data_IF_146977112166
#
_entry.id   IF_146977112166
#
_cell.length_a   1.000
_cell.length_b   1.000
_cell.length_c   1.000
_cell.angle_alpha   90.00
_cell.angle_beta   90.00
_cell.angle_gamma   90.00
#
_symmetry.space_group_name_H-M   'P 1'
#
loop_
_entity.id
_entity.type
_entity.pdbx_description
1 polymer ?
#
# COMPACT_ATOMS: atom_id res chain seq x y z
N UNK A 1 -11.16 5.12 -19.60
CA UNK A 1 -10.53 3.94 -20.58
C UNK A 1 -11.18 2.62 -20.76
N UNK A 2 -11.79 2.15 -21.16
CA UNK A 2 -12.36 0.71 -21.91
C UNK A 2 -12.44 -0.38 -20.92
N UNK A 3 -13.48 -0.38 -20.19
CA UNK A 3 -13.69 -1.55 -19.62
C UNK A 3 -12.78 -2.68 -19.49
N UNK A 4 -13.12 -3.25 -20.89
CA UNK A 4 -12.42 -4.63 -21.38
C UNK A 4 -10.52 -4.50 -20.92
N UNK A 5 -10.37 -3.19 -20.80
CA UNK A 5 -8.83 -3.26 -20.78
C UNK A 5 -8.23 -3.30 -19.02
N UNK A 6 -9.02 -2.81 -17.89
CA UNK A 6 -9.12 -3.02 -16.59
C UNK A 6 -9.01 -4.50 -16.43
N UNK A 7 -10.00 -5.31 -16.59
CA UNK A 7 -9.93 -6.98 -16.58
C UNK A 7 -11.71 -7.32 -16.46
N UNK A 8 -11.95 -8.31 -16.06
CA UNK A 8 -13.09 -9.16 -16.33
C UNK A 8 -13.51 -9.26 -14.70
N UNK A 9 -14.84 -9.84 -14.81
CA UNK A 9 -15.93 -10.14 -13.83
C UNK A 9 -15.99 -11.44 -13.91
N UNK A 10 -15.53 -12.54 -12.87
CA UNK A 10 -15.43 -13.96 -12.83
C UNK A 10 -17.06 -14.20 -11.71
N UNK A 11 -17.98 -15.09 -12.32
CA UNK A 11 -19.06 -15.71 -11.71
C UNK A 11 -18.10 -16.52 -10.84
N UNK A 12 -18.29 -16.83 -9.32
CA UNK A 12 -18.13 -17.56 -8.72
C UNK A 12 -18.97 -18.13 -7.60
N UNK A 13 -18.79 -19.42 -7.38
CA UNK A 13 -20.48 -20.39 -6.87
C UNK A 13 -21.47 -20.42 -7.60
N UNK A 14 -22.58 -21.34 -7.43
CA UNK A 14 -23.84 -21.46 -7.75
C UNK A 14 -24.82 -21.20 -6.68
N UNK A 15 -26.09 -20.87 -7.31
CA UNK A 15 -27.37 -20.70 -6.72
C UNK A 15 -27.14 -19.56 -5.43
N UNK A 16 -27.86 -20.05 -4.32
CA UNK A 16 -27.80 -18.42 -3.33
C UNK A 16 -26.47 -18.62 -3.04
N UNK A 17 -25.22 -18.85 -2.89
CA UNK A 17 -24.20 -18.38 -2.50
C UNK A 17 -23.57 -17.98 -3.94
N UNK A 18 -24.08 -17.57 -5.02
CA UNK A 18 -23.36 -17.30 -5.72
C UNK A 18 -22.77 -15.65 -5.87
N UNK A 19 -20.98 -15.31 -6.34
CA UNK A 19 -20.89 -13.86 -6.01
C UNK A 19 -19.93 -13.97 -7.57
N UNK A 20 -19.78 -12.19 -7.70
CA UNK A 20 -18.64 -11.85 -8.64
C UNK A 20 -17.77 -11.44 -8.11
N UNK A 21 -16.51 -12.05 -8.18
CA UNK A 21 -15.23 -10.91 -8.32
C UNK A 21 -14.29 -10.45 -9.59
N UNK A 22 -14.03 -9.71 -9.11
CA UNK A 22 -13.52 -8.89 -10.38
C UNK A 22 -11.79 -9.43 -10.38
N UNK A 23 -11.49 -9.83 -12.13
CA UNK A 23 -10.18 -10.25 -12.16
C UNK A 23 -9.56 -9.69 -12.92
N UNK A 24 -8.28 -8.61 -12.40
CA UNK A 24 -7.45 -7.59 -13.25
C UNK A 24 -7.24 -8.28 -14.38
N UNK A 25 -6.78 -7.48 -15.94
CA UNK A 25 -5.83 -7.89 -16.78
C UNK A 25 -4.79 -7.80 -16.31
N UNK A 26 -3.94 -9.20 -17.24
CA UNK A 26 -2.38 -9.05 -16.96
C UNK A 26 -1.62 -7.43 -17.26
N UNK A 27 -0.60 -7.58 -16.68
CA UNK A 27 0.03 -6.28 -17.19
C UNK A 27 1.36 -6.82 -17.91
N UNK A 28 1.88 -6.05 -19.18
CA UNK A 28 1.81 -5.04 -19.97
C UNK A 28 0.44 -5.11 -20.21
N UNK A 29 -0.36 -3.56 -20.17
CA UNK A 29 -2.06 -3.92 -20.86
C UNK A 29 -1.95 -4.28 -22.42
N UNK A 30 -3.16 -4.79 -22.49
CA UNK A 30 -3.00 -4.61 -24.76
C UNK A 30 -4.54 -3.57 -24.80
N UNK A 31 -4.92 -3.24 -25.95
CA UNK A 31 -3.53 -2.88 -26.14
C UNK A 31 -2.71 -1.57 -25.29
N UNK A 32 -0.90 -1.62 -25.80
CA UNK A 32 0.17 -1.09 -24.90
C UNK A 32 -0.93 0.88 -24.94
N UNK A 33 0.40 1.30 -24.10
CA UNK A 33 0.01 2.42 -23.77
C UNK A 33 0.39 3.59 -25.24
N UNK A 34 -0.36 4.68 -25.92
CA UNK A 34 -0.28 4.97 -26.78
C UNK A 34 0.86 6.24 -26.21
N UNK A 35 1.98 6.40 -26.77
CA UNK A 35 2.81 7.30 -26.46
C UNK A 35 2.68 8.60 -27.40
N UNK A 36 1.82 9.76 -26.84
CA UNK A 36 1.29 10.57 -27.70
C UNK A 36 2.59 12.12 -27.09
N UNK A 37 2.08 13.34 -28.49
CA UNK A 37 2.62 14.55 -28.10
C UNK A 37 2.26 15.07 -26.37
N UNK A 38 1.20 14.81 -25.93
CA UNK A 38 0.68 15.73 -24.79
C UNK A 38 1.52 14.56 -23.66
N UNK A 39 1.63 13.35 -24.21
CA UNK A 39 2.51 12.13 -23.29
C UNK A 39 3.96 12.27 -23.15
N UNK A 40 4.14 12.84 -24.20
CA UNK A 40 6.04 12.85 -23.81
C UNK A 40 6.11 14.23 -23.79
N UNK A 41 5.30 15.42 -23.79
CA UNK A 41 5.55 16.49 -22.97
C UNK A 41 5.39 16.71 -21.58
N UNK A 42 4.35 15.59 -21.18
CA UNK A 42 4.05 15.40 -19.47
C UNK A 42 5.33 14.64 -18.53
N UNK A 43 5.98 13.85 -19.86
CA UNK A 43 7.42 13.03 -19.28
C UNK A 43 8.15 13.96 -18.84
N UNK A 44 8.27 14.75 -20.18
CA UNK A 44 9.48 15.91 -20.47
C UNK A 44 9.38 16.84 -19.06
N UNK A 45 8.13 17.50 -18.04
CA UNK A 45 7.83 18.49 -17.39
C UNK A 45 8.33 17.63 -16.33
N UNK A 46 7.97 16.00 -16.23
CA UNK A 46 7.97 15.31 -14.99
C UNK A 46 9.63 14.92 -14.65
N UNK A 47 10.27 15.05 -15.63
CA UNK A 47 11.60 14.81 -15.80
C UNK A 47 12.53 16.05 -15.16
N UNK A 48 12.07 17.06 -15.68
CA UNK A 48 12.38 18.46 -15.31
C UNK A 48 12.37 18.55 -13.82
N UNK A 49 10.99 17.98 -13.74
CA UNK A 49 10.69 18.70 -12.08
C UNK A 49 11.48 17.96 -11.21
N UNK A 50 12.05 16.82 -11.65
CA UNK A 50 12.70 15.80 -10.64
C UNK A 50 14.24 16.24 -10.95
N UNK A 51 14.44 16.77 -11.93
CA UNK A 51 15.61 17.18 -11.68
C UNK A 51 16.25 18.27 -10.96
N UNK A 52 15.10 19.48 -11.00
CA UNK A 52 15.04 20.34 -10.30
C UNK A 52 15.22 19.81 -9.07
N UNK A 53 14.48 19.03 -8.52
CA UNK A 53 14.62 18.50 -6.80
C UNK A 53 15.48 17.72 -6.16
N UNK A 54 16.16 16.97 -7.35
CA UNK A 54 17.32 16.53 -6.90
C UNK A 54 18.88 17.78 -7.10
N UNK A 55 18.83 18.66 -7.82
CA UNK A 55 19.65 19.60 -7.68
C UNK A 55 19.48 20.27 -6.32
N UNK A 56 18.20 20.32 -5.62
CA UNK A 56 17.99 20.71 -4.49
C UNK A 56 19.03 20.39 -2.98
N UNK A 57 18.88 18.99 -3.93
CA UNK A 57 19.05 18.22 -2.32
C UNK A 57 20.68 18.36 -1.70
N UNK A 58 21.42 18.92 -2.29
CA UNK A 58 22.74 19.58 -2.27
C UNK A 58 22.46 21.04 -1.26
N UNK A 59 21.45 21.51 -1.37
CA UNK A 59 21.01 22.56 -0.13
C UNK A 59 20.65 22.13 1.10
N UNK A 60 20.09 21.06 1.32
CA UNK A 60 19.82 20.50 2.65
C UNK A 60 20.90 19.51 3.23
N UNK A 61 21.13 20.17 4.40
CA UNK A 61 22.41 20.09 5.52
C UNK A 61 22.40 18.58 5.83
N UNK A 62 21.30 18.40 6.10
CA UNK A 62 21.15 16.92 6.40
C UNK A 62 19.81 15.88 5.70
N UNK A 63 20.10 15.47 4.54
CA UNK A 63 19.16 14.91 3.31
C UNK A 63 18.66 13.59 4.24
N UNK A 64 19.26 12.56 5.19
CA UNK A 64 18.57 11.69 5.95
C UNK A 64 17.46 11.83 6.84
N UNK A 65 17.76 12.82 7.65
CA UNK A 65 16.97 13.85 8.42
C UNK A 65 15.50 14.07 8.04
N UNK A 66 16.03 14.77 6.96
CA UNK A 66 14.51 15.38 6.12
C UNK A 66 14.15 14.46 5.84
N UNK A 67 14.15 13.46 4.89
CA UNK A 67 13.76 12.51 4.12
C UNK A 67 12.67 11.46 5.49
N UNK A 68 13.43 11.54 6.69
CA UNK A 68 13.06 10.49 7.59
C UNK A 68 12.07 11.32 8.32
N UNK A 69 11.78 12.45 8.37
CA UNK A 69 10.83 13.44 9.22
C UNK A 69 10.08 13.48 8.10
N UNK A 70 9.95 13.16 6.79
CA UNK A 70 8.55 13.36 5.69
C UNK A 70 8.26 11.91 5.92
N UNK A 71 8.96 10.97 6.06
CA UNK A 71 8.13 9.56 6.43
C UNK A 71 7.29 8.98 7.60
N UNK A 72 8.23 10.22 8.62
CA UNK A 72 7.26 9.96 9.67
C UNK A 72 5.66 10.96 9.82
N UNK A 73 5.85 11.65 8.86
CA UNK A 73 4.79 12.71 8.79
C UNK A 73 3.71 11.93 8.04
N UNK A 74 4.28 11.26 6.75
CA UNK A 74 3.45 10.53 6.00
C UNK A 74 2.72 9.50 6.58
N UNK A 75 3.58 8.74 7.21
CA UNK A 75 3.00 7.52 8.47
C UNK A 75 1.94 8.08 9.14
N UNK A 76 1.92 8.90 9.97
CA UNK A 76 0.91 9.78 11.05
C UNK A 76 -0.40 9.97 10.40
N UNK A 77 0.22 11.08 9.07
CA UNK A 77 -1.10 11.01 8.01
C UNK A 77 -2.17 9.89 7.39
N UNK A 78 -1.52 9.08 7.14
CA UNK A 78 -2.11 8.27 6.57
C UNK A 78 -2.96 7.35 7.65
N UNK A 79 -2.04 7.22 8.69
CA UNK A 79 -2.82 6.42 9.83
C UNK A 79 -4.12 7.00 10.59
N UNK A 80 -3.70 8.40 10.56
CA UNK A 80 -5.15 9.17 11.16
C UNK A 80 -6.59 9.18 9.96
N UNK A 81 -5.92 9.07 8.67
CA UNK A 81 -7.10 8.51 7.94
C UNK A 81 -7.77 7.40 8.13
N UNK A 82 -6.88 6.30 8.33
CA UNK A 82 -7.75 4.95 9.18
C UNK A 82 -8.22 5.37 10.93
N UNK A 83 -7.95 6.68 11.29
CA UNK A 83 -8.94 6.55 12.65
C UNK A 83 -7.61 6.55 13.71
N UNK A 84 -6.76 6.53 13.78
CA UNK A 84 -5.24 6.59 14.60
C UNK A 84 -5.73 8.18 15.33
N UNK A 85 -5.31 8.35 16.01
CA UNK A 85 -5.23 9.42 17.12
C UNK A 85 -4.12 9.86 17.58
N UNK A 86 -3.17 9.49 17.38
CA UNK A 86 -1.33 9.78 17.45
C UNK A 86 -1.29 11.39 16.84
N UNK A 87 0.04 11.86 17.44
CA UNK A 87 0.21 13.35 17.18
C UNK A 87 1.64 13.09 17.34
N UNK A 88 2.36 14.15 16.32
CA UNK A 88 3.46 14.03 15.49
C UNK A 88 4.54 14.35 16.89
N UNK A 89 4.03 14.47 17.73
CA UNK A 89 4.83 14.64 19.02
C UNK A 89 4.98 13.24 20.08
N UNK A 90 4.07 12.70 19.89
CA UNK A 90 3.75 11.08 20.40
C UNK A 90 4.59 10.32 19.49
N UNK A 91 5.16 10.20 17.76
CA UNK A 91 5.81 9.80 17.28
C UNK A 91 7.39 9.86 17.27
N UNK A 92 7.24 11.36 18.02
CA UNK A 92 8.78 11.71 18.13
C UNK A 92 9.04 11.75 19.44
N UNK A 93 8.55 11.72 20.79
CA UNK A 93 8.88 11.54 21.98
C UNK A 93 9.33 10.02 22.36
N UNK A 94 10.41 10.02 23.00
CA UNK A 94 10.80 8.36 23.51
C UNK A 94 10.27 8.19 24.22
N UNK A 95 9.54 8.52 25.00
CA UNK A 95 9.33 8.83 26.60
C UNK A 95 7.95 7.43 26.15
N UNK A 96 7.28 7.69 25.21
CA UNK A 96 5.55 7.72 24.65
C UNK A 96 6.04 6.05 24.79
N UNK A 97 5.36 5.17 25.44
CA UNK A 97 5.64 3.73 25.27
C UNK A 97 4.85 3.10 23.90
N UNK A 98 5.31 2.81 22.94
CA UNK A 98 4.86 1.67 22.43
C UNK A 98 3.70 0.61 22.32
N UNK A 99 3.93 0.10 23.87
CA UNK A 99 3.28 -0.86 24.38
C UNK A 99 2.15 -0.51 25.28
N UNK A 100 1.63 1.20 25.33
CA UNK A 100 0.21 1.16 26.14
C UNK A 100 -0.36 2.21 25.13
N UNK A 101 0.59 2.20 24.17
CA UNK A 101 -0.91 3.46 23.06
C UNK A 101 -0.11 2.82 21.72
N UNK A 102 -1.49 2.14 21.87
CA UNK A 102 -1.38 1.77 20.60
C UNK A 102 -1.52 2.09 18.87
N UNK A 103 -2.35 3.51 19.20
CA UNK A 103 -2.04 4.25 17.97
C UNK A 103 -1.12 4.77 17.47
N UNK A 104 -0.10 4.74 18.34
CA UNK A 104 1.55 5.13 18.61
C UNK A 104 2.07 3.99 18.01
N UNK A 105 2.04 2.69 18.49
CA UNK A 105 2.28 1.35 17.60
C UNK A 105 2.46 1.56 16.16
N UNK A 106 1.27 1.40 15.88
CA UNK A 106 0.62 1.16 14.23
C UNK A 106 1.38 1.95 13.61
N UNK A 107 1.93 3.62 13.96
CA UNK A 107 2.23 4.53 13.20
C UNK A 107 3.98 4.15 13.06
N UNK A 108 4.55 4.02 14.68
CA UNK A 108 5.73 3.31 14.40
C UNK A 108 6.39 1.80 13.34
N UNK A 109 5.33 1.24 13.89
CA UNK A 109 5.73 0.33 12.30
C UNK A 109 5.40 0.45 11.04
N UNK A 110 4.38 1.22 10.58
CA UNK A 110 4.69 1.70 9.53
C UNK A 110 6.04 1.88 8.82
N UNK A 111 6.60 3.36 9.84
CA UNK A 111 7.90 3.66 9.60
C UNK A 111 8.68 2.59 9.43
N UNK A 112 8.77 1.65 10.56
CA UNK A 112 10.00 0.43 10.43
C UNK A 112 9.58 -0.10 9.16
N UNK A 113 8.57 -0.53 9.05
CA UNK A 113 8.21 -1.13 7.76
C UNK A 113 8.88 -0.62 6.02
N UNK A 114 8.49 0.75 6.53
CA UNK A 114 8.76 1.38 5.60
C UNK A 114 10.30 1.71 5.11
N UNK A 115 11.40 1.94 6.07
CA UNK A 115 12.54 2.39 6.17
C UNK A 115 13.35 0.34 5.98
N UNK A 116 12.36 -0.43 6.18
CA UNK A 116 12.83 -1.91 5.74
C UNK A 116 12.57 -2.18 4.19
N UNK A 117 11.47 -1.96 3.74
CA UNK A 117 11.31 -1.71 2.25
C UNK A 117 12.75 -1.00 1.75
N UNK A 118 12.60 0.23 1.52
CA UNK A 118 13.30 1.00 1.36
C UNK A 118 15.00 0.29 1.36
N UNK A 119 15.39 0.00 2.66
CA UNK A 119 16.35 -1.00 2.35
C UNK A 119 16.64 -2.08 1.69
N UNK A 120 15.48 -3.03 1.69
CA UNK A 120 15.38 -4.40 1.09
C UNK A 120 15.64 -4.13 -0.54
N UNK A 121 15.15 -3.02 -0.78
CA UNK A 121 15.00 -2.69 -2.37
C UNK A 121 16.35 -2.37 -2.90
N UNK A 122 17.18 -2.06 -2.23
CA UNK A 122 18.83 -2.25 -2.87
C UNK A 122 19.27 -3.40 -3.01
N UNK A 123 18.42 -4.52 -2.41
CA UNK A 123 18.71 -6.21 -3.14
C UNK A 123 17.85 -6.72 -3.59
N UNK A 124 16.20 -6.28 -3.63
CA UNK A 124 15.19 -6.72 -3.67
C UNK A 124 14.72 -6.50 -4.54
N UNK A 125 13.99 -6.43 -5.86
CA UNK A 125 13.28 -5.38 -6.94
C UNK A 125 11.70 -5.71 -6.23
N UNK A 126 11.08 -4.73 -6.21
CA UNK A 126 10.03 -4.43 -6.04
C UNK A 126 8.82 -5.93 -6.74
N UNK A 127 9.12 -6.69 -5.63
CA UNK A 127 8.37 -8.35 -6.10
C UNK A 127 7.34 -8.55 -4.76
N UNK A 128 6.34 -9.73 -5.03
CA UNK A 128 5.44 -10.55 -4.06
C UNK A 128 6.41 -10.63 -2.80
N UNK A 129 7.65 -10.92 -2.74
CA UNK A 129 8.25 -11.56 -1.89
C UNK A 129 8.74 -10.16 -0.97
N UNK A 130 9.49 -8.91 -1.58
CA UNK A 130 9.22 -7.27 -1.26
C UNK A 130 7.84 -7.06 0.03
N UNK A 131 6.91 -7.38 -0.82
CA UNK A 131 5.56 -6.69 -0.19
C UNK A 131 5.32 -7.75 0.81
N UNK A 132 5.54 -9.38 0.97
CA UNK A 132 5.11 -10.11 2.45
C UNK A 132 6.21 -9.88 3.15
N UNK A 133 7.52 -9.49 2.85
CA UNK A 133 8.47 -9.39 4.05
C UNK A 133 8.16 -8.04 4.95
N UNK A 134 7.64 -6.46 3.99
CA UNK A 134 7.03 -5.63 4.55
C UNK A 134 6.32 -5.79 5.87
N UNK A 135 4.95 -6.47 4.61
CA UNK A 135 4.09 -6.79 5.27
C UNK A 135 4.06 -7.42 7.22
N UNK A 136 5.18 -8.40 7.00
CA UNK A 136 5.35 -8.86 8.18
C UNK A 136 6.36 -8.04 9.40
N UNK A 137 6.87 -7.18 9.20
CA UNK A 137 6.99 -6.16 9.79
C UNK A 137 6.02 -5.25 9.91
N UNK A 138 5.65 -4.79 9.26
CA UNK A 138 4.57 -3.88 9.40
C UNK A 138 3.27 -4.88 10.99
N UNK A 139 2.96 -6.03 11.00
CA UNK A 139 2.33 -6.56 11.34
C UNK A 139 2.60 -7.06 12.77
N UNK A 140 4.37 -6.53 12.89
CA UNK A 140 4.44 -7.40 14.49
C UNK A 140 4.09 -6.28 15.53
N UNK A 141 3.92 -7.14 16.62
CA UNK A 141 3.55 -6.47 17.55
C UNK A 141 2.19 -5.79 17.62
N UNK A 142 1.42 -5.18 17.05
CA UNK A 142 -0.21 -5.02 16.62
C UNK A 142 -1.33 -5.32 16.62
N UNK A 143 -2.55 -4.89 15.92
CA UNK A 143 -3.45 -5.23 16.07
C UNK A 143 -3.24 -6.54 14.22
N UNK A 144 -3.80 -7.56 14.69
CA UNK A 144 -3.84 -8.56 13.64
C UNK A 144 -2.40 -9.39 13.61
N UNK A 145 -1.89 -9.04 14.29
CA UNK A 145 -0.41 -9.85 14.62
C UNK A 145 -0.50 -11.66 14.21
N UNK A 146 -2.16 -11.75 15.10
CA UNK A 146 -2.18 -13.31 14.65
C UNK A 146 -2.82 -13.61 13.34
N UNK A 147 -3.23 -12.45 12.26
CA UNK A 147 -3.84 -13.26 10.85
C UNK A 147 -2.49 -13.30 9.51
N UNK A 148 -1.35 -13.90 10.15
CA UNK A 148 -0.53 -14.77 9.16
C UNK A 148 0.26 -14.18 8.59
N UNK A 149 0.97 -12.53 9.39
CA UNK A 149 1.93 -12.21 8.52
C UNK A 149 2.81 -12.09 7.50
N UNK A 150 3.31 -11.48 6.59
CA UNK A 150 3.26 -11.95 5.34
C UNK A 150 3.27 -12.73 4.53
N UNK A 151 2.36 -13.14 4.82
CA UNK A 151 1.39 -14.18 4.06
C UNK A 151 -0.23 -13.81 3.47
N UNK A 152 -0.34 -14.38 1.99
CA UNK A 152 -1.54 -13.69 1.38
C UNK A 152 -2.70 -14.72 2.05
N UNK A 153 -3.71 -13.73 2.09
CA UNK A 153 -4.47 -14.56 2.49
C UNK A 153 -5.02 -15.81 1.56
N UNK A 154 -5.79 -16.77 2.31
CA UNK A 154 -6.47 -18.44 1.92
C UNK A 154 -8.01 -17.98 1.93
N UNK A 155 -8.55 -16.61 2.45
CA UNK A 155 -9.92 -16.48 2.38
C UNK A 155 -10.44 -15.51 1.84
N UNK A 156 -11.51 -15.54 0.99
CA UNK A 156 -12.43 -14.66 0.10
C UNK A 156 -12.69 -13.55 1.13
N UNK A 157 -12.30 -11.87 0.71
CA UNK A 157 -12.72 -10.87 1.50
C UNK A 157 -13.24 -9.94 0.38
N UNK A 158 -14.31 -8.77 1.14
CA UNK A 158 -14.93 -7.92 0.19
C UNK A 158 -15.17 -6.99 1.15
N UNK A 159 -15.78 -6.04 0.01
CA UNK A 159 -16.23 -4.74 0.54
C UNK A 159 -17.33 -4.63 0.92
N UNK A 160 -18.11 -4.02 1.67
CA UNK A 160 -19.55 -3.76 2.07
C UNK A 160 -19.80 -3.18 3.12
N UNK A 161 -21.37 -2.49 3.47
CA UNK A 161 -21.66 -2.34 4.98
C UNK A 161 -21.24 -3.24 6.20
N UNK A 162 -21.86 -2.98 7.26
CA UNK A 162 -21.58 -3.99 8.37
C UNK A 162 -22.21 -4.56 8.52
N UNK A 163 -22.08 -5.79 8.38
CA UNK A 163 -23.28 -7.18 8.50
C UNK A 163 -23.35 -7.57 6.55
N UNK A 164 -22.74 -6.80 5.65
CA UNK A 164 -22.78 -7.34 4.65
C UNK A 164 -22.30 -8.84 4.40
N UNK A 165 -23.13 -9.46 3.76
CA UNK A 165 -22.95 -10.85 2.90
C UNK A 165 -22.09 -10.89 1.96
N UNK A 166 -21.05 -11.83 1.29
CA UNK A 166 -20.58 -11.63 0.58
C UNK A 166 -21.14 -11.40 -1.18
N UNK A 167 -22.41 -11.95 -0.96
CA UNK A 167 -23.06 -11.63 -2.14
C UNK A 167 -24.14 -10.23 -2.44
N UNK A 168 -24.24 -9.68 -1.88
CA UNK A 168 -24.19 -8.41 -1.30
C UNK A 168 -23.12 -7.29 -1.60
N UNK A 169 -21.53 -8.00 -1.31
CA UNK A 169 -20.80 -6.78 -1.70
C UNK A 169 -20.55 -5.71 -2.63
N UNK A 170 -19.91 -4.69 -2.27
CA UNK A 170 -19.96 -3.26 -3.25
C UNK A 170 -19.11 -4.09 -4.69
N UNK A 171 -17.98 -4.72 -3.85
CA UNK A 171 -16.54 -5.02 -4.37
C UNK A 171 -15.98 -6.30 -3.66
N UNK A 172 -15.71 -7.59 -4.53
CA UNK A 172 -15.10 -8.40 -4.43
C UNK A 172 -13.65 -8.20 -5.43
N UNK A 173 -12.46 -8.60 -4.39
CA UNK A 173 -11.43 -9.12 -5.17
C UNK A 173 -11.26 -10.05 -5.88
N UNK A 174 -9.82 -10.40 -6.44
CA UNK A 174 -9.66 -11.86 -7.05
C UNK A 174 -10.24 -12.96 -5.82
N UNK A 175 -10.16 -13.84 -6.01
CA UNK A 175 -10.03 -15.08 -5.25
C UNK A 175 -8.86 -15.54 -4.65
N UNK A 176 -8.87 -16.13 -3.46
CA UNK A 176 -7.24 -16.61 -3.36
C UNK A 176 -6.64 -16.97 -4.66
N UNK A 177 -7.24 -17.92 -4.97
CA UNK A 177 -6.52 -19.32 -6.38
C UNK A 177 -6.87 -17.89 -7.77
N UNK A 178 -6.79 -16.79 -7.22
CA UNK A 178 -6.89 -16.21 -8.73
C UNK A 178 -5.55 -14.79 -8.62
N UNK A 179 -4.69 -15.13 -7.54
CA UNK A 179 -3.86 -13.98 -6.97
C UNK A 179 -2.69 -14.49 -7.17
N UNK A 180 -1.89 -15.57 -8.12
CA UNK A 180 -1.18 -15.97 -8.63
C UNK A 180 -0.30 -14.74 -9.71
#
# INVERSE_FOLDING_TARGET
>A
MKAERSGSWKQNLHGELAYKSFIPAPLPPRPGLAFDEEMAALLLKAHQRLAYLEGKNSMIPDLNLFVSMYVRKEALLSSQIEGTQATLEDVLDPSVDENTNRSVADVINYIKATEFALKRMESLPLCGRLIRETHAVLMRGVRGQEKTPGKFRISQNWIGGSGCALKNARYVPPAPEDMA
#
